data_IF_129965790982
#
_entry.id   IF_129965790982
#
_cell.length_a   1.000
_cell.length_b   1.000
_cell.length_c   1.000
_cell.angle_alpha   90.00
_cell.angle_beta   90.00
_cell.angle_gamma   90.00
#
_symmetry.space_group_name_H-M   'P 1'
#
loop_
_entity.id
_entity.type
_entity.pdbx_description
1 polymer ?
#
# COMPACT_ATOMS: atom_id res chain seq x y z
N UNK A 1 -15.70 -62.83 16.91
CA UNK A 1 -16.34 -62.61 15.71
C UNK A 1 -17.09 -61.48 16.37
N UNK A 2 -16.20 -60.04 16.75
CA UNK A 2 -16.82 -58.90 17.02
C UNK A 2 -15.91 -57.42 17.02
N UNK A 3 -14.91 -57.55 16.08
CA UNK A 3 -14.04 -56.34 16.12
C UNK A 3 -14.27 -55.32 14.93
N UNK A 4 -15.37 -55.50 14.02
CA UNK A 4 -15.22 -54.72 12.84
C UNK A 4 -16.37 -53.66 12.80
N UNK A 5 -17.00 -53.70 14.19
CA UNK A 5 -17.91 -52.15 14.24
C UNK A 5 -17.48 -51.06 14.19
N UNK A 6 -16.41 -50.38 15.17
CA UNK A 6 -15.69 -49.86 15.63
C UNK A 6 -14.90 -48.84 14.74
N UNK A 7 -14.14 -49.01 13.42
CA UNK A 7 -13.74 -48.63 13.08
C UNK A 7 -14.30 -47.40 11.84
N UNK A 8 -15.51 -48.17 12.08
CA UNK A 8 -16.43 -47.10 10.83
C UNK A 8 -17.41 -45.83 11.57
N UNK A 9 -17.53 -45.47 12.85
CA UNK A 9 -17.58 -45.05 14.06
C UNK A 9 -16.39 -43.81 14.22
N UNK A 10 -15.59 -44.16 14.45
CA UNK A 10 -14.20 -43.57 15.09
C UNK A 10 -14.18 -42.49 13.98
N UNK A 11 -14.20 -43.24 12.40
CA UNK A 11 -14.04 -42.08 11.42
C UNK A 11 -15.39 -41.28 10.84
N UNK A 12 -15.90 -41.15 11.39
CA UNK A 12 -17.28 -40.40 11.38
C UNK A 12 -17.32 -39.18 12.37
N UNK A 13 -16.83 -39.69 13.30
CA UNK A 13 -16.37 -38.35 14.58
C UNK A 13 -15.25 -37.77 14.32
N UNK A 14 -14.45 -37.98 13.49
CA UNK A 14 -13.12 -37.13 12.85
C UNK A 14 -13.53 -36.97 12.14
N UNK A 15 -14.43 -36.96 11.57
CA UNK A 15 -14.24 -36.26 10.53
C UNK A 15 -15.86 -35.00 10.84
N UNK A 16 -16.42 -35.13 11.71
CA UNK A 16 -16.98 -33.76 12.19
C UNK A 16 -16.10 -32.90 12.87
N UNK A 17 -15.52 -33.47 13.54
CA UNK A 17 -14.32 -32.91 14.36
C UNK A 17 -13.76 -32.01 13.44
N UNK A 18 -13.58 -32.56 12.60
CA UNK A 18 -12.33 -31.51 11.60
C UNK A 18 -13.39 -30.57 10.65
N UNK A 19 -14.40 -31.37 10.52
CA UNK A 19 -15.37 -29.98 9.45
C UNK A 19 -16.00 -28.80 10.28
N UNK A 20 -15.65 -29.11 11.73
CA UNK A 20 -15.97 -27.55 13.08
C UNK A 20 -14.44 -27.15 12.95
N UNK A 21 -13.41 -27.23 13.36
CA UNK A 21 -12.37 -27.03 12.77
C UNK A 21 -11.51 -25.99 11.44
N UNK A 22 -11.90 -26.45 10.48
CA UNK A 22 -11.54 -26.14 9.30
C UNK A 22 -11.94 -24.83 9.01
N UNK A 23 -13.25 -24.62 9.56
CA UNK A 23 -13.53 -23.23 9.60
C UNK A 23 -12.86 -22.07 9.96
N UNK A 24 -12.54 -22.32 10.99
CA UNK A 24 -11.06 -21.19 12.30
C UNK A 24 -9.89 -21.68 11.54
N UNK A 25 -9.54 -22.67 11.42
CA UNK A 25 -8.28 -22.69 10.47
C UNK A 25 -8.37 -21.84 9.02
N UNK A 26 -9.15 -21.98 8.57
CA UNK A 26 -9.42 -21.29 6.81
C UNK A 26 -9.20 -19.56 7.31
N UNK A 27 -9.87 -19.34 8.41
CA UNK A 27 -9.99 -17.87 8.84
C UNK A 27 -8.69 -17.15 9.51
N UNK A 28 -7.57 -17.91 9.85
CA UNK A 28 -6.45 -17.95 10.08
C UNK A 28 -5.64 -17.52 9.07
N UNK A 29 -5.51 -18.90 8.44
CA UNK A 29 -4.63 -18.77 7.45
C UNK A 29 -4.99 -17.55 6.30
N UNK A 30 -5.89 -17.31 5.86
CA UNK A 30 -6.40 -16.40 5.20
C UNK A 30 -5.82 -14.62 5.51
N UNK A 31 -6.45 -14.90 7.01
CA UNK A 31 -6.19 -13.90 8.16
C UNK A 31 -4.70 -13.39 7.39
N UNK A 32 -3.57 -14.42 8.12
CA UNK A 32 -2.14 -14.28 7.52
C UNK A 32 -1.73 -14.31 6.16
N UNK A 33 -2.21 -14.76 4.81
CA UNK A 33 -1.93 -14.20 3.65
C UNK A 33 -2.54 -12.56 3.59
N UNK A 34 -3.41 -12.27 4.28
CA UNK A 34 -4.13 -10.98 3.93
C UNK A 34 -3.34 -10.05 4.57
N UNK A 35 -2.75 -10.07 5.91
CA UNK A 35 -1.72 -9.51 6.02
C UNK A 35 -0.37 -9.29 5.77
N UNK A 36 0.43 -9.74 5.25
CA UNK A 36 1.59 -10.54 4.71
C UNK A 36 1.69 -9.46 3.70
N UNK A 37 0.08 -9.47 2.57
CA UNK A 37 0.22 -8.92 1.40
C UNK A 37 0.36 -7.47 2.04
N UNK A 38 -0.63 -7.15 2.89
CA UNK A 38 -1.07 -5.18 3.31
C UNK A 38 0.60 -4.85 4.25
N UNK A 39 0.91 -5.83 4.81
CA UNK A 39 2.49 -5.12 5.10
C UNK A 39 3.81 -5.46 3.72
N UNK A 40 3.45 -6.00 2.64
CA UNK A 40 4.30 -5.73 1.70
C UNK A 40 4.26 -4.58 1.25
N UNK A 41 2.59 -4.36 0.81
CA UNK A 41 2.14 -2.83 0.38
C UNK A 41 2.91 -1.75 1.15
N UNK A 42 2.67 -2.08 2.36
CA UNK A 42 3.35 -0.43 3.11
C UNK A 42 5.06 -0.66 2.43
N UNK A 43 5.31 -1.52 3.06
CA UNK A 43 7.15 -1.89 2.28
C UNK A 43 7.06 -1.41 1.00
N UNK A 44 6.74 -1.28 0.08
CA UNK A 44 6.92 -0.66 -1.08
C UNK A 44 6.14 0.74 -1.11
N UNK A 45 5.08 0.76 -0.23
CA UNK A 45 5.13 2.24 -0.34
C UNK A 45 5.98 2.88 0.01
N UNK A 46 7.23 2.90 1.07
CA UNK A 46 7.83 3.70 2.06
C UNK A 46 9.17 3.67 0.79
N UNK A 47 9.21 2.40 0.65
CA UNK A 47 10.49 2.69 -0.42
C UNK A 47 10.14 3.77 -1.91
N UNK A 48 8.83 3.63 -2.58
CA UNK A 48 8.32 4.56 -3.59
C UNK A 48 8.73 5.74 -2.91
N UNK A 49 8.29 5.82 -1.96
CA UNK A 49 8.35 7.46 -1.14
C UNK A 49 9.39 7.83 -0.69
N UNK A 50 10.45 7.14 -0.28
CA UNK A 50 11.54 7.51 -0.36
C UNK A 50 12.50 7.88 -1.90
N UNK A 51 12.25 6.83 -3.09
CA UNK A 51 13.18 6.72 -4.11
C UNK A 51 12.38 8.26 -4.77
N UNK A 52 11.01 8.44 -4.93
CA UNK A 52 10.72 9.84 -5.28
C UNK A 52 11.16 11.07 -4.44
N UNK A 53 11.29 11.10 -3.33
CA UNK A 53 11.40 12.28 -2.30
C UNK A 53 13.24 12.33 -3.11
N UNK A 54 14.21 11.44 -3.32
CA UNK A 54 15.56 11.75 -3.88
C UNK A 54 14.91 12.21 -5.35
N UNK A 55 14.17 11.90 -6.45
CA UNK A 55 14.15 12.67 -7.37
C UNK A 55 13.52 13.85 -7.32
N UNK A 56 12.29 14.38 -6.29
CA UNK A 56 11.92 15.70 -6.43
C UNK A 56 13.06 16.36 -5.77
N UNK A 57 14.21 15.98 -4.91
CA UNK A 57 15.58 17.02 -4.60
C UNK A 57 15.76 17.47 -5.22
N UNK A 58 16.67 16.83 -6.06
CA UNK A 58 17.61 17.05 -7.35
C UNK A 58 16.55 17.73 -8.40
N UNK A 59 15.24 17.83 -8.53
CA UNK A 59 14.50 18.44 -9.44
C UNK A 59 14.68 17.71 -10.92
N UNK A 60 14.53 16.54 -10.65
CA UNK A 60 14.47 15.18 -12.02
C UNK A 60 13.47 14.79 -12.30
N UNK A 61 12.59 14.83 -13.82
CA UNK A 61 11.92 13.93 -13.61
C UNK A 61 12.02 12.88 -15.09
N UNK A 62 12.68 11.79 -14.62
CA UNK A 62 13.61 10.83 -15.61
C UNK A 62 12.09 9.90 -16.84
N UNK A 63 10.75 10.11 -16.32
CA UNK A 63 9.57 9.91 -16.93
C UNK A 63 9.46 11.53 -17.81
N UNK A 64 8.68 10.74 -18.71
CA UNK A 64 7.92 11.62 -20.13
C UNK A 64 6.36 12.50 -19.58
N UNK A 65 6.27 11.91 -18.09
CA UNK A 65 5.18 12.18 -17.90
C UNK A 65 5.11 13.12 -16.70
N UNK A 66 4.49 12.98 -15.43
CA UNK A 66 4.15 13.80 -13.91
C UNK A 66 5.43 12.42 -13.67
N UNK A 67 6.36 13.37 -12.83
CA UNK A 67 6.95 12.63 -11.38
C UNK A 67 6.06 11.78 -10.28
N UNK A 68 5.00 12.22 -10.64
CA UNK A 68 3.71 11.53 -9.55
C UNK A 68 3.94 9.69 -10.65
N UNK A 69 3.85 9.61 -11.36
CA UNK A 69 3.03 9.06 -12.44
C UNK A 69 4.18 8.03 -12.79
N UNK A 70 5.42 8.82 -12.85
CA UNK A 70 6.72 8.01 -13.01
C UNK A 70 6.96 7.17 -11.52
N UNK A 71 6.90 7.56 -10.42
CA UNK A 71 6.63 6.95 -9.36
C UNK A 71 5.79 5.49 -8.87
N UNK A 72 4.59 5.96 -9.39
CA UNK A 72 3.40 4.82 -9.25
C UNK A 72 4.06 3.58 -10.15
N UNK A 73 4.62 4.08 -11.35
CA UNK A 73 4.73 3.04 -12.45
C UNK A 73 5.87 2.14 -11.87
N UNK A 74 6.73 2.54 -10.70
CA UNK A 74 8.11 1.86 -10.05
C UNK A 74 7.32 0.94 -8.78
N UNK A 75 6.38 0.22 -8.29
CA UNK A 75 5.43 -0.23 -7.52
C UNK A 75 5.71 -1.63 -8.08
N UNK A 76 5.98 -2.30 -7.34
CA UNK A 76 6.26 -4.04 -7.66
C UNK A 76 4.99 -4.69 -8.50
N UNK A 77 4.22 -4.22 -8.05
CA UNK A 77 2.75 -5.34 -8.54
C UNK A 77 1.54 -4.15 -9.46
N UNK A 78 1.25 -4.58 -10.46
CA UNK A 78 0.46 -4.07 -11.40
C UNK A 78 -0.72 -3.52 -10.54
N UNK A 79 -1.22 -4.08 -9.62
CA UNK A 79 -2.26 -4.21 -8.31
C UNK A 79 -2.38 -2.47 -7.98
N UNK A 80 -0.71 -2.77 -7.20
CA UNK A 80 -0.64 -1.37 -6.34
C UNK A 80 -0.25 -0.22 -7.19
N UNK A 81 0.63 -0.50 -8.67
CA UNK A 81 0.26 0.59 -9.54
C UNK A 81 -0.75 1.13 -9.93
N UNK A 82 -1.98 0.05 -9.87
CA UNK A 82 -3.36 1.34 -9.81
C UNK A 82 -4.13 1.67 -8.85
N UNK A 83 -3.94 1.03 -7.22
CA UNK A 83 -4.22 2.04 -6.65
C UNK A 83 -3.37 3.33 -5.74
N UNK A 84 -2.21 3.36 -6.29
CA UNK A 84 -1.11 3.88 -5.23
C UNK A 84 -1.70 5.08 -5.59
N UNK A 85 -2.05 6.10 -5.45
CA UNK A 85 -2.17 7.69 -5.38
C UNK A 85 -0.66 8.36 -4.81
N UNK A 86 0.59 9.04 -5.96
CA UNK A 86 1.51 9.49 -5.25
C UNK A 86 1.47 11.18 -5.11
N UNK A 87 1.76 12.04 -3.90
CA UNK A 87 1.34 13.07 -3.68
C UNK A 87 3.06 13.76 -3.18
N UNK A 88 2.78 14.86 -3.87
CA UNK A 88 4.63 16.06 -3.53
C UNK A 88 4.11 17.25 -3.16
N UNK A 89 4.13 17.71 -1.80
CA UNK A 89 3.99 18.29 -1.24
C UNK A 89 5.20 19.25 -0.49
N UNK A 90 5.07 20.79 -0.62
CA UNK A 90 5.96 21.66 0.20
C UNK A 90 5.76 22.18 1.47
N UNK A 91 6.02 21.61 2.61
CA UNK A 91 5.60 22.18 4.22
C UNK A 91 6.61 23.03 3.97
N UNK A 92 6.08 23.95 4.84
CA UNK A 92 6.92 25.43 4.99
C UNK A 92 7.95 24.93 6.13
N UNK A 93 8.95 25.07 5.73
CA UNK A 93 9.91 25.17 6.84
C UNK A 93 10.13 25.71 8.20
N UNK A 94 9.83 25.45 8.92
CA UNK A 94 9.99 25.97 10.24
C UNK A 94 11.15 26.97 10.71
N UNK A 95 12.12 27.10 10.36
CA UNK A 95 13.61 27.64 10.36
C UNK A 95 13.61 29.20 9.55
N UNK A 96 13.12 28.85 8.46
CA UNK A 96 13.31 30.25 7.53
C UNK A 96 11.39 30.74 7.06
N UNK A 97 10.57 29.98 7.48
CA UNK A 97 9.19 30.36 6.80
C UNK A 97 8.81 30.47 5.31
N UNK A 98 9.70 29.82 4.43
CA UNK A 98 9.63 29.57 3.31
C UNK A 98 8.94 27.87 2.77
N UNK A 99 8.47 28.18 1.91
CA UNK A 99 8.63 26.85 0.84
C UNK A 99 8.74 26.80 -0.52
N UNK A 100 9.44 25.75 -1.06
CA UNK A 100 9.68 25.31 -2.22
C UNK A 100 10.93 25.85 -2.50
N UNK A 101 11.46 26.65 -2.01
CA UNK A 101 13.33 27.01 -2.23
C UNK A 101 14.69 26.07 -1.67
N UNK A 102 15.64 25.87 -2.30
CA UNK A 102 16.81 25.43 -2.14
C UNK A 102 16.66 24.94 -0.58
N UNK A 103 16.94 24.33 0.06
CA UNK A 103 17.26 24.21 1.22
C UNK A 103 15.29 23.64 1.95
N UNK A 104 14.40 23.88 1.63
CA UNK A 104 13.11 23.70 2.34
C UNK A 104 12.90 22.28 2.13
N UNK A 105 11.58 21.95 2.38
CA UNK A 105 11.28 20.45 3.07
C UNK A 105 10.09 20.24 1.94
N UNK A 106 10.92 18.93 1.23
CA UNK A 106 9.59 18.17 0.31
C UNK A 106 9.80 16.68 0.88
N UNK A 107 8.29 16.78 0.51
CA UNK A 107 7.68 15.73 1.60
C UNK A 107 6.99 15.02 0.40
N UNK A 108 7.12 13.99 0.05
CA UNK A 108 6.72 12.62 -1.16
C UNK A 108 5.84 11.69 0.08
N UNK A 109 4.37 11.25 -0.55
CA UNK A 109 3.29 10.42 0.24
C UNK A 109 3.34 9.74 -0.98
N UNK A 110 3.27 8.44 -0.70
CA UNK A 110 2.39 7.07 -1.34
C UNK A 110 1.39 6.46 -0.23
N UNK A 111 0.09 6.54 -1.44
CA UNK A 111 -0.76 5.62 -0.28
C UNK A 111 -1.31 4.93 -1.37
N UNK A 112 -2.34 3.42 -0.47
CA UNK A 112 -3.05 2.93 -1.51
C UNK A 112 -4.55 2.63 -0.34
N UNK A 113 -5.41 2.44 -0.98
CA UNK A 113 -6.55 2.11 0.28
C UNK A 113 -6.57 0.61 -0.06
N UNK A 114 -6.11 -0.60 0.81
CA UNK A 114 -6.13 -2.12 0.61
C UNK A 114 -7.14 -2.30 0.75
N UNK A 115 -7.81 -3.22 0.28
CA UNK A 115 -9.03 -4.14 0.53
C UNK A 115 -8.59 -5.30 1.36
N UNK A 116 -9.25 -5.15 2.36
CA UNK A 116 -9.43 -6.62 3.43
C UNK A 116 -10.26 -7.78 2.77
N UNK A 117 -9.53 -9.01 2.55
CA UNK A 117 -10.62 -9.88 2.00
C UNK A 117 -11.29 -9.34 0.70
N UNK A 118 -10.34 -9.15 -0.45
CA UNK A 118 -10.89 -8.95 -1.89
C UNK A 118 -11.99 -9.76 -2.16
N UNK A 119 -12.17 -11.06 -2.32
CA UNK A 119 -13.04 -12.19 -2.47
C UNK A 119 -14.67 -12.22 -2.00
N UNK A 120 -14.07 -11.20 -0.74
CA UNK A 120 -15.24 -10.86 0.23
C UNK A 120 -16.12 -9.63 -0.44
N UNK A 121 -15.83 -8.82 -0.83
CA UNK A 121 -15.74 -7.19 -1.53
C UNK A 121 -16.57 -7.76 -2.56
N UNK A 122 -16.17 -8.29 -3.56
CA UNK A 122 -16.39 -8.66 -4.89
C UNK A 122 -18.22 -9.24 -5.04
N UNK A 123 -18.76 -9.32 -3.59
CA UNK A 123 -19.82 -10.29 -3.26
C UNK A 123 -21.00 -9.45 -2.93
N UNK A 124 -20.76 -8.14 -2.08
CA UNK A 124 -21.36 -7.25 -1.48
C UNK A 124 -20.93 -5.66 -0.83
N UNK A 125 -19.93 -5.54 -1.32
CA UNK A 125 -19.65 -4.24 -0.96
C UNK A 125 -19.18 -3.80 0.56
N UNK A 126 -19.24 -4.54 1.41
CA UNK A 126 -18.64 -4.88 3.22
C UNK A 126 -17.00 -4.80 2.90
N UNK A 127 -16.35 -5.36 2.06
CA UNK A 127 -15.10 -5.23 2.67
C UNK A 127 -14.24 -3.97 3.26
N UNK A 128 -13.91 -3.97 4.53
CA UNK A 128 -13.38 -2.73 5.11
C UNK A 128 -12.02 -3.03 4.32
N UNK A 129 -11.70 -1.51 3.83
CA UNK A 129 -10.78 -0.69 3.41
C UNK A 129 -9.50 -0.12 4.62
N UNK A 130 -8.32 -0.47 4.59
CA UNK A 130 -7.47 0.44 5.07
C UNK A 130 -6.59 1.22 4.27
N UNK A 131 -6.37 1.85 4.93
CA UNK A 131 -5.41 3.62 3.88
C UNK A 131 -4.57 2.93 4.47
N UNK A 132 -3.04 2.59 3.27
CA UNK A 132 -2.11 2.35 4.16
C UNK A 132 -1.08 3.34 3.20
N UNK A 133 0.00 4.13 3.84
CA UNK A 133 0.42 4.72 3.45
C UNK A 133 2.27 4.77 3.56
N UNK A 134 3.05 5.54 2.92
CA UNK A 134 4.59 5.41 3.06
C UNK A 134 4.78 6.95 2.66
N UNK A 135 5.83 7.83 3.48
CA UNK A 135 5.70 9.13 3.32
C UNK A 135 7.86 9.14 3.93
N UNK A 136 8.12 9.92 2.95
CA UNK A 136 9.35 10.86 3.02
C UNK A 136 9.63 12.39 2.83
N UNK A 137 10.46 12.59 3.85
CA UNK A 137 10.79 13.71 3.71
C UNK A 137 12.01 14.51 3.73
N UNK A 138 12.82 15.23 2.54
CA UNK A 138 14.09 15.47 2.44
C UNK A 138 14.44 17.03 2.03
N UNK A 139 15.30 17.42 1.79
CA UNK A 139 15.62 18.49 1.75
C UNK A 139 16.14 19.06 0.26
N UNK A 140 15.36 19.87 -0.63
CA UNK A 140 15.48 20.14 -1.73
C UNK A 140 16.87 20.94 -2.33
N UNK A 141 17.42 20.55 -2.92
CA UNK A 141 18.86 20.96 -3.73
C UNK A 141 18.88 21.86 -4.77
N UNK A 142 17.61 21.51 -5.57
CA UNK A 142 17.15 22.54 -6.78
C UNK A 142 16.12 23.47 -6.59
N UNK A 143 15.31 24.08 -7.09
CA UNK A 143 13.85 24.63 -7.32
C UNK A 143 13.54 23.34 -7.70
N UNK A 144 12.22 23.44 -7.63
CA UNK A 144 11.58 22.51 -8.05
C UNK A 144 10.75 22.57 -9.13
N UNK A 145 11.12 22.83 -10.61
CA UNK A 145 10.55 22.91 -12.12
C UNK A 145 10.18 22.30 -12.87
N UNK A 146 10.58 20.90 -12.61
CA UNK A 146 10.35 20.33 -13.66
C UNK A 146 8.91 19.04 -13.28
N UNK A 147 8.42 19.18 -12.30
CA UNK A 147 7.06 18.38 -11.56
C UNK A 147 6.28 19.65 -10.53
N UNK A 148 5.15 19.38 -10.92
CA UNK A 148 3.81 19.94 -10.15
C UNK A 148 3.69 19.28 -8.57
N UNK A 149 3.28 19.73 -7.90
CA UNK A 149 2.49 19.62 -6.41
C UNK A 149 1.21 19.10 -6.55
N UNK A 150 1.08 18.23 -5.90
CA UNK A 150 -0.78 17.85 -5.59
C UNK A 150 -0.37 16.49 -5.59
N UNK A 151 -1.59 15.89 -5.78
CA UNK A 151 -1.75 14.49 -6.61
C UNK A 151 -2.09 14.58 -7.99
N UNK A 152 -1.22 13.43 -8.55
CA UNK A 152 -0.80 13.06 -9.84
C UNK A 152 -2.02 13.05 -10.55
N UNK A 153 -1.58 14.25 -11.61
CA UNK A 153 -2.29 14.53 -13.20
C UNK A 153 -3.70 15.43 -12.36
N UNK A 154 -4.30 15.24 -11.97
CA UNK A 154 -5.40 16.26 -11.36
C UNK A 154 -4.99 17.31 -10.81
N UNK A 155 -4.44 18.23 -9.94
CA UNK A 155 -3.97 19.57 -9.52
C UNK A 155 -4.60 19.15 -7.61
N UNK A 156 -4.82 18.55 -7.63
CA UNK A 156 -5.40 18.15 -5.92
C UNK A 156 -4.20 18.48 -4.54
N UNK A 157 -5.08 19.03 -4.03
CA UNK A 157 -3.98 18.93 -2.49
C UNK A 157 -4.11 17.89 -2.21
N UNK A 158 -2.70 17.10 -1.45
CA UNK A 158 -2.42 16.41 -0.39
C UNK A 158 -3.29 16.36 0.29
N UNK A 159 -4.16 15.20 0.30
CA UNK A 159 -5.37 15.12 1.48
C UNK A 159 -4.72 13.96 2.07
#
# INVERSE_FOLDING_TARGET
MRDRIDIKEERGTSLVEFALVLPILLLILFGLLSFGKAFNYWNDETHLAAEGARWAVVNANPGGGSLQDYIRQQADTGELQGLAHVCIAFPTNPATGTSGLVGDPVTVTVKSDYPWMPFVSSRGGLAPTTTISGTATMRLEAAPTNFTTGNGGTGGTCS
#
